data_IF_290513820101
#
_entry.id   IF_290513820101
#
_cell.length_a   1.000
_cell.length_b   1.000
_cell.length_c   1.000
_cell.angle_alpha   90.00
_cell.angle_beta   90.00
_cell.angle_gamma   90.00
#
_symmetry.space_group_name_H-M   'P 1'
#
loop_
_entity.id
_entity.type
_entity.pdbx_description
1 polymer ?
#
# COMPACT_ATOMS: atom_id res chain seq x y z
N UNK A 1 16.96 -10.47 -14.60
CA UNK A 1 16.63 -10.34 -16.26
C UNK A 1 15.77 -9.05 -15.49
N UNK A 2 15.96 -8.03 -16.09
CA UNK A 2 15.03 -7.62 -16.72
C UNK A 2 13.17 -7.53 -16.55
N UNK A 3 12.60 -7.29 -16.02
CA UNK A 3 11.42 -7.65 -16.09
C UNK A 3 10.41 -8.14 -17.55
N UNK A 4 10.32 -6.79 -18.37
CA UNK A 4 9.89 -6.92 -19.62
C UNK A 4 10.47 -8.57 -20.40
N UNK A 5 12.16 -8.54 -20.04
CA UNK A 5 12.71 -9.83 -20.49
C UNK A 5 12.04 -11.08 -20.25
N UNK A 6 11.89 -11.33 -19.34
CA UNK A 6 11.56 -12.13 -18.85
C UNK A 6 9.87 -12.48 -19.05
N UNK A 7 9.31 -11.65 -19.30
CA UNK A 7 7.46 -12.07 -19.70
C UNK A 7 7.59 -11.93 -21.13
N UNK A 8 8.36 -11.06 -22.21
CA UNK A 8 8.98 -11.45 -23.13
C UNK A 8 9.55 -12.93 -23.70
N UNK A 9 10.08 -13.25 -22.98
CA UNK A 9 10.72 -14.77 -22.89
C UNK A 9 9.70 -15.53 -22.90
N UNK A 10 8.97 -15.89 -21.86
CA UNK A 10 7.86 -16.10 -21.64
C UNK A 10 6.57 -16.61 -21.60
N UNK A 11 6.38 -15.35 -22.82
CA UNK A 11 5.41 -15.20 -23.97
C UNK A 11 5.81 -16.05 -25.33
N UNK A 12 7.04 -15.93 -24.99
CA UNK A 12 7.39 -16.49 -26.60
C UNK A 12 7.93 -18.09 -26.46
N UNK A 13 8.13 -18.95 -25.59
CA UNK A 13 8.06 -20.09 -25.20
C UNK A 13 6.71 -20.92 -24.48
N UNK A 14 6.15 -20.38 -24.04
CA UNK A 14 4.93 -21.01 -23.46
C UNK A 14 4.01 -21.68 -24.67
N UNK A 15 3.90 -21.42 -25.58
CA UNK A 15 3.41 -22.20 -26.71
C UNK A 15 3.78 -23.10 -26.92
N UNK A 16 4.64 -23.31 -26.88
CA UNK A 16 5.55 -24.98 -27.00
C UNK A 16 5.35 -26.24 -26.24
N UNK A 17 4.38 -25.78 -24.76
CA UNK A 17 4.03 -25.97 -23.87
C UNK A 17 2.63 -26.85 -23.96
N UNK A 18 2.00 -26.01 -25.18
CA UNK A 18 0.80 -26.36 -25.26
C UNK A 18 0.52 -27.48 -26.39
N UNK A 19 1.87 -27.93 -26.54
CA UNK A 19 2.03 -29.31 -27.93
C UNK A 19 2.58 -30.64 -27.19
N UNK A 20 2.37 -30.37 -25.40
CA UNK A 20 2.83 -31.61 -24.99
C UNK A 20 4.01 -31.68 -24.55
N UNK A 21 4.84 -30.21 -24.69
CA UNK A 21 6.08 -29.67 -24.08
C UNK A 21 6.65 -30.15 -22.22
N UNK A 22 7.33 -29.80 -21.95
CA UNK A 22 7.59 -29.94 -20.61
C UNK A 22 8.66 -28.80 -20.35
N UNK A 23 8.42 -28.25 -18.95
CA UNK A 23 9.16 -26.93 -18.52
C UNK A 23 9.61 -27.26 -17.24
N UNK A 24 11.05 -26.92 -17.00
CA UNK A 24 11.12 -27.21 -15.42
C UNK A 24 11.58 -25.50 -15.21
N UNK A 25 10.68 -24.80 -14.11
CA UNK A 25 11.62 -23.36 -14.02
C UNK A 25 12.24 -23.41 -12.65
N UNK A 26 13.13 -23.17 -12.11
CA UNK A 26 14.00 -22.87 -11.06
C UNK A 26 14.47 -21.76 -11.26
N UNK A 27 14.15 -20.73 -10.17
CA UNK A 27 14.41 -19.44 -9.72
C UNK A 27 14.42 -19.17 -7.85
N UNK A 28 15.53 -18.17 -7.65
CA UNK A 28 15.01 -17.54 -6.38
C UNK A 28 14.10 -16.79 -6.58
N UNK A 29 12.88 -16.15 -5.28
CA UNK A 29 12.00 -14.95 -5.43
C UNK A 29 12.76 -13.89 -5.48
N UNK A 30 12.33 -12.87 -6.22
CA UNK A 30 12.94 -11.46 -6.25
C UNK A 30 11.61 -10.55 -5.89
N UNK A 31 11.19 -9.86 -6.81
CA UNK A 31 9.89 -9.33 -6.97
C UNK A 31 8.39 -10.07 -6.58
N UNK A 32 6.68 -10.16 -6.10
CA UNK A 32 6.16 -10.78 -5.90
C UNK A 32 5.18 -10.48 -7.09
N UNK A 33 5.48 -9.71 -8.04
CA UNK A 33 4.77 -9.05 -9.14
C UNK A 33 5.45 -9.43 -10.64
N UNK A 34 7.03 -9.98 -10.40
CA UNK A 34 7.40 -10.49 -11.30
C UNK A 34 6.79 -12.40 -12.08
N UNK A 35 7.32 -11.95 -13.45
CA UNK A 35 6.89 -13.20 -14.40
C UNK A 35 7.00 -14.33 -13.69
N UNK A 36 8.24 -14.78 -12.55
CA UNK A 36 8.28 -15.94 -11.72
C UNK A 36 7.47 -15.84 -10.51
N UNK A 37 7.14 -14.42 -10.13
CA UNK A 37 6.10 -14.67 -9.18
C UNK A 37 4.70 -15.21 -9.40
N UNK A 38 3.97 -14.17 -10.66
CA UNK A 38 2.87 -14.36 -11.61
C UNK A 38 2.61 -16.00 -11.86
N UNK A 39 3.75 -16.96 -12.24
CA UNK A 39 3.88 -18.22 -12.36
C UNK A 39 4.25 -19.37 -11.40
N UNK A 40 4.21 -18.56 -10.31
CA UNK A 40 4.20 -19.16 -8.88
C UNK A 40 2.95 -19.34 -8.29
N UNK A 41 2.45 -18.43 -7.97
CA UNK A 41 1.14 -17.87 -7.56
C UNK A 41 0.06 -18.64 -8.54
N UNK A 42 0.18 -18.81 -9.41
CA UNK A 42 -0.52 -19.77 -9.72
C UNK A 42 -0.63 -21.36 -9.80
N UNK A 43 0.67 -22.00 -9.84
CA UNK A 43 1.12 -22.62 -9.45
C UNK A 43 0.78 -23.60 -7.97
N UNK A 44 0.65 -22.35 -6.98
CA UNK A 44 0.36 -22.96 -5.73
C UNK A 44 -1.54 -23.07 -5.54
N UNK A 45 -2.20 -22.00 -6.79
CA UNK A 45 -3.56 -22.40 -6.35
C UNK A 45 -3.84 -23.76 -7.36
N UNK A 46 -3.70 -25.02 -5.76
CA UNK A 46 -3.85 -26.49 -6.78
C UNK A 46 -5.32 -27.00 -7.14
N UNK A 47 -6.40 -26.27 -7.67
CA UNK A 47 -7.84 -26.24 -7.98
C UNK A 47 -7.69 -26.56 -9.35
N UNK A 48 -9.46 -27.81 -9.74
CA UNK A 48 -9.39 -27.83 -11.50
C UNK A 48 -10.64 -26.66 -11.58
N UNK A 49 -10.81 -26.79 -12.86
CA UNK A 49 -11.72 -25.61 -13.30
C UNK A 49 -13.64 -26.13 -12.41
N UNK A 50 -13.54 -26.96 -11.73
CA UNK A 50 -14.51 -27.64 -10.78
C UNK A 50 -14.55 -27.00 -9.56
N UNK A 51 -13.13 -26.91 -8.95
CA UNK A 51 -12.77 -26.07 -7.40
C UNK A 51 -12.35 -27.66 -6.90
N UNK A 52 -12.34 -28.52 -7.27
CA UNK A 52 -11.65 -29.63 -6.37
C UNK A 52 -10.55 -29.60 -6.54
N UNK A 53 -9.73 -30.28 -5.04
CA UNK A 53 -8.16 -30.33 -5.41
C UNK A 53 -7.47 -31.26 -6.18
N UNK A 54 -6.27 -30.31 -6.56
CA UNK A 54 -5.15 -31.32 -8.02
C UNK A 54 -4.12 -31.09 -6.98
N UNK A 55 -3.13 -31.86 -8.10
CA UNK A 55 -1.80 -31.73 -7.35
C UNK A 55 -1.04 -30.59 -8.33
N UNK A 56 -1.38 -30.33 -9.35
CA UNK A 56 -1.56 -29.24 -10.14
C UNK A 56 -2.03 -27.74 -9.91
N UNK A 57 -0.75 -27.05 -10.11
CA UNK A 57 -1.92 -25.60 -9.99
C UNK A 57 -2.54 -25.16 -11.09
N UNK A 58 -3.51 -24.08 -11.12
CA UNK A 58 -4.69 -23.68 -12.53
C UNK A 58 -3.34 -23.57 -14.05
N UNK A 59 -2.34 -22.90 -13.67
CA UNK A 59 -1.60 -22.92 -14.86
C UNK A 59 -0.69 -24.68 -15.25
N UNK A 60 -1.08 -25.62 -14.55
CA UNK A 60 -0.41 -27.00 -14.92
C UNK A 60 1.04 -27.56 -14.64
N UNK A 61 1.33 -25.93 -13.69
CA UNK A 61 3.13 -26.36 -12.92
C UNK A 61 2.60 -26.88 -11.42
N UNK A 62 3.56 -27.83 -11.26
CA UNK A 62 3.35 -28.71 -9.84
C UNK A 62 4.76 -27.58 -9.01
N UNK A 63 4.63 -27.15 -8.18
CA UNK A 63 5.16 -25.72 -7.13
C UNK A 63 6.22 -27.40 -6.39
N UNK A 64 7.27 -26.63 -6.49
CA UNK A 64 8.30 -27.18 -5.01
C UNK A 64 9.75 -25.90 -4.63
N UNK A 65 9.41 -26.02 -3.26
CA UNK A 65 10.10 -25.26 -2.70
C UNK A 65 11.54 -25.84 -1.83
N UNK A 66 12.50 -25.74 -2.38
CA UNK A 66 13.54 -25.77 -1.38
C UNK A 66 14.24 -25.37 -0.26
N UNK A 67 13.70 -25.46 0.65
CA UNK A 67 14.98 -24.63 1.55
C UNK A 67 16.07 -25.00 1.91
N UNK A 68 16.46 -23.92 2.87
CA UNK A 68 18.29 -24.26 3.06
C UNK A 68 18.09 -25.44 3.85
N UNK A 69 17.19 -25.74 4.85
CA UNK A 69 17.32 -26.47 5.88
C UNK A 69 17.21 -27.65 5.55
N UNK A 70 16.91 -28.01 4.59
CA UNK A 70 16.69 -29.36 3.90
C UNK A 70 18.17 -30.08 3.62
N UNK A 71 18.84 -29.30 3.39
CA UNK A 71 19.94 -29.15 2.35
C UNK A 71 21.37 -30.04 3.75
N UNK A 72 21.61 -31.46 3.78
CA UNK A 72 22.35 -31.83 4.83
C UNK A 72 23.13 -31.18 5.76
N UNK A 73 23.85 -30.39 4.77
CA UNK A 73 25.36 -29.57 5.32
C UNK A 73 24.89 -28.39 6.01
N UNK A 74 23.67 -28.42 6.45
CA UNK A 74 23.32 -26.84 6.59
C UNK A 74 22.63 -26.86 7.66
N UNK A 75 23.09 -26.41 8.97
CA UNK A 75 22.62 -26.21 10.60
C UNK A 75 22.40 -24.79 10.78
N UNK A 76 21.79 -25.03 12.05
CA UNK A 76 21.54 -23.21 12.53
C UNK A 76 22.52 -21.90 12.38
N UNK A 77 24.16 -23.23 13.03
CA UNK A 77 25.16 -22.36 13.03
C UNK A 77 25.66 -21.81 11.69
N UNK A 78 25.20 -22.87 10.69
CA UNK A 78 25.42 -22.33 9.22
C UNK A 78 24.56 -21.15 8.72
N UNK A 79 23.44 -21.45 9.56
CA UNK A 79 22.10 -19.65 9.18
C UNK A 79 22.68 -18.81 9.20
N UNK A 80 23.02 -18.71 11.36
CA UNK A 80 23.70 -17.54 11.52
C UNK A 80 25.05 -16.74 11.08
N UNK A 81 26.12 -17.96 10.99
CA UNK A 81 27.34 -17.19 10.18
C UNK A 81 26.50 -17.13 8.61
N UNK A 82 25.87 -17.07 7.95
CA UNK A 82 25.35 -16.73 6.43
C UNK A 82 24.47 -15.85 6.76
N UNK A 83 23.51 -15.16 7.84
CA UNK A 83 23.09 -14.42 7.63
C UNK A 83 23.94 -13.29 7.85
N UNK A 84 24.89 -13.24 9.29
CA UNK A 84 25.70 -12.39 9.55
C UNK A 84 26.54 -12.07 8.07
N UNK A 85 26.99 -12.80 7.69
CA UNK A 85 27.74 -12.36 5.90
C UNK A 85 27.09 -11.48 4.97
N UNK A 86 25.46 -12.27 4.63
CA UNK A 86 24.56 -11.36 3.46
C UNK A 86 23.80 -10.30 4.25
N UNK A 87 22.92 -10.36 5.18
CA UNK A 87 22.22 -9.97 5.91
C UNK A 87 20.78 -11.02 5.78
N UNK A 88 19.90 -11.05 6.76
CA UNK A 88 18.96 -11.77 7.00
C UNK A 88 17.83 -11.16 5.93
N UNK A 89 18.02 -10.19 5.19
CA UNK A 89 16.89 -10.03 4.08
C UNK A 89 17.34 -10.70 2.98
N UNK A 90 18.60 -10.93 2.60
CA UNK A 90 19.16 -11.46 1.22
C UNK A 90 18.86 -13.25 2.22
N UNK A 91 19.13 -12.92 3.29
CA UNK A 91 18.88 -14.85 3.74
C UNK A 91 17.70 -15.45 3.39
N UNK A 92 17.06 -14.54 4.13
CA UNK A 92 15.54 -15.26 3.37
C UNK A 92 14.62 -15.49 2.19
N UNK A 93 15.12 -14.55 1.60
CA UNK A 93 14.87 -14.69 -0.21
C UNK A 93 15.63 -15.53 -0.74
N UNK A 94 16.86 -15.76 -0.96
CA UNK A 94 18.40 -16.55 -1.53
C UNK A 94 18.01 -18.24 -0.79
N UNK A 95 18.01 -18.34 0.53
CA UNK A 95 17.80 -19.37 0.95
C UNK A 95 16.28 -19.79 2.10
N UNK A 96 15.59 -19.00 2.31
CA UNK A 96 14.25 -19.16 3.10
C UNK A 96 13.02 -18.94 2.07
N UNK A 97 13.43 -18.71 0.58
CA UNK A 97 12.45 -18.97 -0.64
C UNK A 97 11.24 -18.05 -0.02
N UNK A 98 11.96 -16.84 0.26
CA UNK A 98 10.28 -16.27 0.40
C UNK A 98 10.09 -14.80 -0.23
N UNK A 99 9.20 -14.80 -1.15
CA UNK A 99 8.82 -13.24 -2.32
C UNK A 99 9.15 -12.21 -1.06
N UNK A 100 10.12 -11.65 -1.17
CA UNK A 100 9.58 -9.73 -0.11
C UNK A 100 9.36 -9.31 -0.96
N UNK A 101 8.43 -8.55 -0.46
CA UNK A 101 7.40 -7.33 -1.28
C UNK A 101 8.52 -6.23 -1.50
N UNK A 102 9.62 -6.12 -2.61
CA UNK A 102 10.76 -5.12 -2.87
C UNK A 102 9.86 -3.81 -3.51
N UNK A 103 9.00 -3.18 -2.54
CA UNK A 103 9.04 -1.41 -3.08
C UNK A 103 10.04 -0.74 -2.77
N UNK A 104 10.55 -0.24 -3.06
CA UNK A 104 10.85 0.91 -2.77
C UNK A 104 10.63 1.06 -1.68
N UNK A 105 10.00 0.87 -1.11
CA UNK A 105 9.36 2.08 -0.14
C UNK A 105 10.49 2.65 1.07
N UNK A 106 9.95 4.18 1.50
CA UNK A 106 10.64 4.25 2.68
C UNK A 106 10.76 3.99 3.76
N UNK A 107 10.07 3.19 3.83
CA UNK A 107 9.70 2.05 5.27
C UNK A 107 10.13 0.49 4.59
N UNK A 108 10.37 -0.04 5.48
CA UNK A 108 11.19 -1.36 5.51
C UNK A 108 10.19 -2.25 5.12
N UNK A 109 9.78 -3.24 3.95
CA UNK A 109 8.54 -4.20 4.24
C UNK A 109 8.23 -5.07 5.12
N UNK A 110 9.54 -5.38 5.84
CA UNK A 110 9.18 -6.16 7.04
C UNK A 110 9.06 -5.67 8.31
N UNK A 111 9.24 -4.28 8.15
CA UNK A 111 8.61 -3.64 9.41
C UNK A 111 7.18 -2.83 9.31
N UNK A 112 6.86 -3.15 7.79
CA UNK A 112 5.53 -2.62 7.17
C UNK A 112 4.47 -3.92 7.63
N UNK A 113 5.26 -4.84 7.61
CA UNK A 113 4.10 -6.43 7.55
C UNK A 113 3.92 -6.31 9.15
N UNK A 114 4.82 -6.02 9.90
CA UNK A 114 5.29 -6.22 11.44
C UNK A 114 4.31 -5.38 12.09
N UNK A 115 3.36 -4.44 11.64
CA UNK A 115 2.53 -3.28 12.23
C UNK A 115 1.42 -3.79 11.94
N UNK A 116 0.99 -4.14 13.19
CA UNK A 116 -0.84 -4.46 13.82
C UNK A 116 -1.62 -2.74 13.57
N UNK A 117 -2.34 -3.21 12.10
CA UNK A 117 -3.62 -2.06 11.86
C UNK A 117 -4.39 -1.98 13.40
N UNK A 118 -4.83 -0.65 13.49
CA UNK A 118 -5.67 -0.30 14.81
C UNK A 118 -6.72 -0.45 13.70
N UNK A 119 -8.33 -0.87 14.69
CA UNK A 119 -9.55 -0.79 13.89
C UNK A 119 -9.96 0.99 14.50
N UNK A 120 -10.63 1.28 13.34
CA UNK A 120 -11.97 2.68 13.44
C UNK A 120 -12.78 2.67 14.85
N UNK A 121 -12.73 3.37 15.48
CA UNK A 121 -13.57 2.80 15.95
C UNK A 121 -15.26 4.37 15.87
N UNK A 122 -15.18 4.99 14.74
CA UNK A 122 -15.89 5.39 14.28
C UNK A 122 -15.77 5.94 12.91
N UNK A 123 -16.97 5.46 11.61
CA UNK A 123 -17.01 5.39 10.43
C UNK A 123 -17.81 6.31 10.19
N UNK A 124 -17.65 7.41 9.56
CA UNK A 124 -18.58 8.60 8.38
C UNK A 124 -18.44 8.21 7.02
N UNK A 125 -19.47 7.43 6.55
CA UNK A 125 -18.70 7.33 5.04
C UNK A 125 -17.78 6.71 5.01
N UNK A 126 -16.83 6.51 4.38
CA UNK A 126 -14.94 6.46 4.12
C UNK A 126 -14.27 6.61 5.10
N UNK A 127 -15.07 7.62 5.80
CA UNK A 127 -14.06 8.73 6.85
C UNK A 127 -13.55 7.30 7.98
N UNK A 128 -12.79 7.16 8.36
CA UNK A 128 -12.37 6.60 9.18
C UNK A 128 -11.83 7.69 10.88
N UNK A 129 -12.38 6.97 11.86
CA UNK A 129 -11.49 7.44 13.22
C UNK A 129 -11.13 6.75 14.38
N UNK A 130 -10.10 7.40 14.36
CA UNK A 130 -9.51 6.27 15.45
C UNK A 130 -9.43 6.25 17.10
N UNK A 131 -9.53 7.98 17.41
CA UNK A 131 -9.62 8.41 18.50
C UNK A 131 -10.80 9.80 18.47
N UNK A 132 -11.42 10.04 19.69
CA UNK A 132 -12.30 10.99 19.98
C UNK A 132 -11.82 12.45 19.86
N UNK A 133 -12.41 13.36 18.90
CA UNK A 133 -11.61 14.84 18.81
C UNK A 133 -12.03 14.93 20.41
N UNK A 134 -11.06 15.93 20.48
CA UNK A 134 -10.77 16.57 22.15
C UNK A 134 -10.86 17.76 21.79
N UNK A 135 -11.83 18.89 22.76
CA UNK A 135 -12.39 19.85 22.55
C UNK A 135 -10.55 21.02 22.41
N UNK A 136 -10.14 20.75 23.45
CA UNK A 136 -8.75 21.06 23.87
C UNK A 136 -7.05 21.23 23.44
N UNK A 137 -7.27 20.23 22.12
CA UNK A 137 -6.16 19.49 21.33
C UNK A 137 -6.17 20.54 19.94
N UNK A 138 -5.25 20.52 19.25
CA UNK A 138 -4.99 21.35 17.97
C UNK A 138 -5.23 19.89 17.18
N UNK A 139 -5.18 20.13 15.94
CA UNK A 139 -5.62 19.36 14.93
C UNK A 139 -5.05 19.94 13.33
N UNK A 140 -4.43 19.59 12.84
CA UNK A 140 -4.05 19.73 11.61
C UNK A 140 -4.51 18.98 10.64
N UNK A 141 -5.10 19.30 9.54
CA UNK A 141 -6.22 18.12 8.55
C UNK A 141 -5.09 18.84 7.01
N UNK A 142 -4.96 17.57 6.64
CA UNK A 142 -4.12 17.62 5.31
C UNK A 142 -4.90 16.85 3.99
N UNK A 143 -4.98 17.13 2.84
CA UNK A 143 -5.54 16.51 1.88
C UNK A 143 -4.64 16.46 0.16
N UNK A 144 -4.05 15.21 0.28
CA UNK A 144 -3.85 15.09 -1.01
C UNK A 144 -4.47 14.95 -2.33
N UNK A 145 -4.46 15.50 -3.02
CA UNK A 145 -5.62 15.44 -4.30
C UNK A 145 -5.14 14.43 -4.79
N UNK A 146 -6.37 13.35 -5.78
CA UNK A 146 -5.76 13.00 -7.05
C UNK A 146 -7.09 13.41 -8.22
N UNK A 147 -7.06 12.48 -9.03
CA UNK A 147 -7.76 12.77 -10.39
C UNK A 147 -9.56 12.10 -9.68
N UNK A 148 -9.37 11.43 -8.97
CA UNK A 148 -10.77 10.52 -8.76
C UNK A 148 -10.99 9.53 -9.90
N UNK A 149 -10.13 9.12 -11.19
CA UNK A 149 -10.27 7.96 -12.00
C UNK A 149 -10.66 6.90 -12.08
N UNK A 150 -9.63 6.65 -10.81
CA UNK A 150 -9.95 5.07 -10.42
C UNK A 150 -8.02 4.21 -10.38
N UNK A 151 -7.66 5.13 -10.57
CA UNK A 151 -6.01 5.63 -10.45
C UNK A 151 -5.28 5.29 -8.68
N UNK A 152 -4.19 6.70 -8.61
CA UNK A 152 -4.03 6.83 -7.13
C UNK A 152 -5.31 7.63 -6.32
N UNK A 153 -5.18 6.88 -5.52
CA UNK A 153 -6.17 7.22 -4.04
C UNK A 153 -5.94 8.93 -4.01
N UNK A 154 -6.98 9.36 -3.98
CA UNK A 154 -7.10 10.91 -2.78
C UNK A 154 -6.94 10.16 -1.19
N UNK A 155 -6.38 11.41 -0.17
CA UNK A 155 -5.84 11.06 0.82
C UNK A 155 -6.36 12.05 1.91
N UNK A 156 -7.03 12.10 2.81
CA UNK A 156 -7.05 12.90 4.21
C UNK A 156 -6.34 12.50 5.29
N UNK A 157 -5.53 13.30 6.07
CA UNK A 157 -4.56 12.83 7.30
C UNK A 157 -5.66 13.78 7.90
N UNK A 158 -5.85 12.98 9.52
CA UNK A 158 -5.73 13.94 10.27
C UNK A 158 -5.29 13.54 11.81
N UNK A 159 -4.25 14.67 11.91
CA UNK A 159 -3.43 14.75 13.19
C UNK A 159 -3.44 15.97 14.40
N UNK A 160 -3.43 14.86 15.57
CA UNK A 160 -3.63 15.92 16.44
C UNK A 160 -2.29 16.53 16.92
N UNK A 161 -2.07 17.70 17.44
CA UNK A 161 -0.95 18.08 18.46
C UNK A 161 -1.27 18.17 19.69
N UNK A 162 0.14 18.24 20.83
CA UNK A 162 1.43 18.08 20.19
C UNK A 162 1.58 16.47 20.18
N UNK A 163 0.70 15.69 20.06
CA UNK A 163 1.49 13.68 20.32
C UNK A 163 1.78 13.48 18.90
N UNK A 164 1.08 14.25 17.67
CA UNK A 164 1.69 13.96 16.25
C UNK A 164 0.70 13.01 16.01
N UNK A 165 -0.71 12.28 16.72
CA UNK A 165 -0.90 10.78 16.63
C UNK A 165 -2.25 11.15 15.37
N UNK A 166 -1.68 10.23 14.33
CA UNK A 166 -3.10 10.24 13.31
C UNK A 166 -4.33 9.62 14.11
N UNK A 167 -5.62 10.58 14.42
CA UNK A 167 -6.58 10.22 15.19
C UNK A 167 -7.99 10.00 13.68
N UNK A 168 -7.83 10.25 12.45
CA UNK A 168 -8.54 10.11 11.53
C UNK A 168 -7.44 10.08 10.46
N UNK A 169 -8.66 9.19 9.16
CA UNK A 169 -7.99 9.52 7.96
C UNK A 169 -9.63 9.48 6.52
N UNK A 170 -9.08 9.59 5.48
CA UNK A 170 -9.87 9.45 4.11
C UNK A 170 -9.20 9.35 3.21
N UNK A 171 -9.69 8.17 2.04
CA UNK A 171 -8.88 7.90 1.07
C UNK A 171 -9.86 7.43 -0.02
N UNK A 172 -9.76 7.72 -1.08
CA UNK A 172 -10.41 7.03 -2.00
C UNK A 172 -10.20 7.37 -3.37
N UNK A 173 -10.30 6.86 -4.47
CA UNK A 173 -9.66 6.76 -5.81
C UNK A 173 -10.50 7.03 -6.74
N UNK A 174 -11.93 7.23 -6.85
CA UNK A 174 -12.96 7.45 -7.64
C UNK A 174 -13.94 8.46 -7.25
N UNK A 175 -13.18 9.38 -6.10
CA UNK A 175 -13.99 10.91 -5.49
C UNK A 175 -13.30 11.66 -6.71
N UNK A 176 -14.01 12.77 -7.73
CA UNK A 176 -13.46 13.61 -8.07
C UNK A 176 -13.33 15.17 -7.42
N UNK A 177 -12.40 15.78 -7.42
CA UNK A 177 -11.77 17.09 -7.09
C UNK A 177 -13.01 17.96 -5.76
N UNK A 178 -13.61 18.20 -6.95
CA UNK A 178 -15.32 18.86 -6.18
C UNK A 178 -15.79 17.84 -4.84
N UNK A 179 -15.52 16.49 -5.32
CA UNK A 179 -16.52 15.71 -3.95
C UNK A 179 -14.88 15.47 -2.43
N UNK A 180 -13.79 15.67 -3.38
CA UNK A 180 -12.78 15.62 -2.31
C UNK A 180 -12.47 16.90 -1.24
N UNK A 181 -13.56 18.24 -1.93
CA UNK A 181 -13.05 19.41 -0.85
C UNK A 181 -14.88 19.24 0.03
N UNK A 182 -15.47 18.84 -1.11
CA UNK A 182 -16.63 18.48 0.21
C UNK A 182 -16.53 17.60 1.11
N UNK A 183 -15.85 16.32 1.13
CA UNK A 183 -15.28 15.52 2.18
C UNK A 183 -14.49 16.28 3.13
N UNK A 184 -13.15 17.06 2.75
CA UNK A 184 -12.33 17.86 3.45
C UNK A 184 -12.84 18.67 4.73
N UNK A 185 -14.37 19.70 3.92
CA UNK A 185 -15.23 20.63 4.58
C UNK A 185 -15.94 19.81 5.62
N UNK A 186 -16.50 18.20 5.33
CA UNK A 186 -17.70 17.95 6.39
C UNK A 186 -16.69 16.85 7.48
N UNK A 187 -15.12 17.22 7.04
CA UNK A 187 -14.36 16.58 8.29
C UNK A 187 -13.80 17.76 9.29
N UNK A 188 -13.49 18.88 8.69
CA UNK A 188 -13.04 19.98 9.74
C UNK A 188 -14.22 20.46 10.09
N UNK A 189 -15.94 20.72 9.78
CA UNK A 189 -16.97 20.89 10.39
C UNK A 189 -17.12 19.60 11.60
N UNK A 190 -16.88 18.61 11.22
CA UNK A 190 -17.35 17.92 12.52
C UNK A 190 -15.80 17.61 13.67
N UNK A 191 -14.90 18.09 13.28
CA UNK A 191 -14.13 18.38 14.30
C UNK A 191 -14.05 19.41 14.88
N UNK A 192 -14.92 21.02 14.00
CA UNK A 192 -15.36 22.42 14.46
C UNK A 192 -16.67 21.74 15.90
N UNK A 193 -17.56 20.99 15.83
CA UNK A 193 -18.57 20.87 16.15
C UNK A 193 -18.24 19.85 17.43
N UNK A 194 -17.04 18.96 17.64
CA UNK A 194 -16.91 18.17 18.58
C UNK A 194 -16.08 18.95 19.76
N UNK A 195 -15.33 20.17 18.77
CA UNK A 195 -14.98 20.95 20.07
C UNK A 195 -15.42 22.27 20.01
N UNK A 196 -16.53 22.70 19.17
CA UNK A 196 -17.31 23.62 19.79
C UNK A 196 -16.85 24.86 19.42
N UNK A 197 -15.63 24.72 18.81
CA UNK A 197 -14.68 26.04 17.86
C UNK A 197 -13.74 25.56 16.63
N UNK A 198 -13.61 26.48 15.97
CA UNK A 198 -12.95 26.33 14.58
C UNK A 198 -11.54 26.88 14.84
N UNK A 199 -11.31 27.37 16.52
CA UNK A 199 -9.49 27.92 16.43
C UNK A 199 -8.99 26.80 16.80
N UNK A 200 -7.56 27.05 16.11
CA UNK A 200 -6.78 25.47 16.36
C UNK A 200 -7.08 24.16 15.74
N UNK A 201 -8.06 24.61 14.63
CA UNK A 201 -7.75 23.58 13.28
C UNK A 201 -7.29 24.18 12.20
N UNK A 202 -6.15 23.53 11.92
CA UNK A 202 -5.11 24.12 10.74
C UNK A 202 -5.58 23.04 9.61
N UNK A 203 -5.90 23.42 8.49
CA UNK A 203 -5.51 22.86 7.25
C UNK A 203 -5.02 23.02 6.03
N UNK A 204 -4.33 22.17 5.34
CA UNK A 204 -3.85 22.81 3.94
C UNK A 204 -4.39 21.04 2.67
N UNK A 205 -4.15 21.70 1.81
CA UNK A 205 -3.83 20.74 0.43
C UNK A 205 -2.54 21.03 -0.08
N UNK A 206 -2.14 19.30 -0.29
CA UNK A 206 -0.83 19.73 -1.63
C UNK A 206 -1.10 20.51 -2.71
N UNK A 207 0.15 21.59 -3.09
CA UNK A 207 0.53 22.16 -4.03
C UNK A 207 1.07 21.67 -5.31
N UNK A 208 0.43 20.01 -5.60
CA UNK A 208 1.52 20.21 -6.54
C UNK A 208 0.31 19.99 -8.23
N UNK A 209 0.39 20.11 -9.50
CA UNK A 209 -0.27 19.97 -10.63
C UNK A 209 -1.90 20.30 -9.90
N UNK A 210 -2.48 19.22 -9.34
CA UNK A 210 -3.93 18.90 -9.04
C UNK A 210 -4.24 19.63 -7.79
N UNK A 211 -3.38 19.71 -6.81
CA UNK A 211 -3.36 21.05 -6.09
C UNK A 211 -4.23 22.12 -6.15
N UNK A 212 -3.73 23.02 -7.66
CA UNK A 212 -4.24 23.77 -8.32
C UNK A 212 -5.68 24.06 -8.51
N UNK A 213 -5.77 22.98 -9.08
CA UNK A 213 -7.58 22.67 -9.51
C UNK A 213 -7.81 22.17 -8.23
N UNK A 214 -7.57 21.71 -6.64
CA UNK A 214 -8.36 21.84 -5.69
C UNK A 214 -8.44 23.31 -4.62
N UNK A 215 -7.56 24.08 -4.96
CA UNK A 215 -7.50 25.38 -4.74
C UNK A 215 -8.10 26.55 -5.21
N UNK A 216 -8.74 26.40 -6.87
CA UNK A 216 -9.84 26.79 -7.62
C UNK A 216 -11.05 26.38 -6.98
N UNK A 217 -11.52 25.21 -6.79
CA UNK A 217 -12.62 24.48 -5.83
C UNK A 217 -12.64 25.04 -4.65
N UNK A 218 -12.08 25.35 -3.67
CA UNK A 218 -11.86 25.96 -2.52
C UNK A 218 -12.32 27.29 -2.80
N UNK A 219 -11.91 28.12 -3.22
CA UNK A 219 -11.81 29.71 -3.63
C UNK A 219 -13.76 29.71 -4.10
N UNK A 220 -13.90 28.69 -4.94
CA UNK A 220 -15.20 29.14 -5.31
C UNK A 220 -16.36 28.66 -4.75
N UNK A 221 -15.70 27.58 -3.54
CA UNK A 221 -16.51 27.31 -2.29
C UNK A 221 -16.82 27.91 -1.39
N UNK A 222 -15.91 29.46 -1.25
CA UNK A 222 -15.55 30.47 -0.12
C UNK A 222 -14.74 29.57 0.98
N UNK A 223 -13.20 29.71 1.09
CA UNK A 223 -12.50 29.29 2.02
C UNK A 223 -12.65 29.72 3.51
N UNK A 224 -14.37 31.07 3.75
CA UNK A 224 -14.22 31.32 4.72
C UNK A 224 -16.06 30.89 5.30
N UNK A 225 -16.22 29.71 4.23
CA UNK A 225 -17.29 28.37 4.72
C UNK A 225 -16.38 27.23 5.32
N UNK A 226 -15.12 27.42 5.29
CA UNK A 226 -14.67 26.07 5.89
C UNK A 226 -13.93 26.40 7.21
N UNK A 227 -14.53 25.27 8.11
CA UNK A 227 -13.87 25.70 9.48
C UNK A 227 -12.37 25.18 9.74
N UNK A 228 -11.67 26.60 10.13
CA UNK A 228 -10.33 26.38 10.84
C UNK A 228 -9.63 27.37 9.70
N UNK A 229 -7.98 27.28 10.17
CA UNK A 229 -7.33 28.51 9.29
C UNK A 229 -6.69 27.18 7.86
N UNK A 230 -6.51 27.95 7.03
CA UNK A 230 -5.98 27.42 5.70
C UNK A 230 -4.83 27.35 5.88
N UNK A 231 -3.56 26.97 5.63
CA UNK A 231 -2.44 26.69 5.66
C UNK A 231 -1.65 26.64 4.24
N UNK A 232 -0.92 27.86 3.64
CA UNK A 232 -0.87 27.33 2.15
C UNK A 232 0.82 27.53 2.64
N UNK A 233 1.91 26.69 1.59
CA UNK A 233 3.17 27.26 1.48
C UNK A 233 3.23 28.51 0.90
N UNK A 234 4.04 29.67 1.33
CA UNK A 234 4.98 31.05 0.21
C UNK A 234 5.10 30.31 -0.75
N UNK A 235 4.67 30.85 -2.14
CA UNK A 235 5.17 30.82 -3.43
C UNK A 235 6.00 31.16 -3.39
N UNK A 236 7.18 30.19 -3.45
CA UNK A 236 8.90 31.40 -3.49
C UNK A 236 8.87 31.89 -4.74
#
# INVERSE_FOLDING_TARGET
VQPNIAEEFWTSISPTLATGGRAIITSTPNSDEDTFATIWKQAEQKFDAHGNESELGINGFHSFVAQWHEHPDRDEKWRDEEIGRIGEEKFRREYGCEFLVFDETLINSIKLASMEGITPMLNMGQTRWYKKISPNKTYVVALDPSMGTGGDNAAIQIIELPTYEQVGEWQHNQTAIPGQIRVLRDILSYISDQRKASEGIYWSVENNGLGEAALIVINDFGEENMPGLFISEPIK
#
